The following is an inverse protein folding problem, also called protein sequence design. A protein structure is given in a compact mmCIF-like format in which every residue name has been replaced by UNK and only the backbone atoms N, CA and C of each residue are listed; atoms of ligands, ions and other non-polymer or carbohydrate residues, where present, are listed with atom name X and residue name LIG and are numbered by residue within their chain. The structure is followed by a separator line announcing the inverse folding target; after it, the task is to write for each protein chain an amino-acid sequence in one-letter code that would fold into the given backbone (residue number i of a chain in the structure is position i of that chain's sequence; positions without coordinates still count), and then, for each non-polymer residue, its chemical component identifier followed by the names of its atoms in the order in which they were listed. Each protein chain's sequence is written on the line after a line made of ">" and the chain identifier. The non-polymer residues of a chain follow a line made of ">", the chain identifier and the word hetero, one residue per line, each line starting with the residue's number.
data_IF_916261341311
#
_entry.id   IF_916261341311
#
_cell.length_a   1.000
_cell.length_b   1.000
_cell.length_c   1.000
_cell.angle_alpha   90.00
_cell.angle_beta   90.00
_cell.angle_gamma   90.00
#
_symmetry.space_group_name_H-M   'P 1'
#
loop_
_entity.id
_entity.type
_entity.pdbx_description
1 polymer ?
#
# COMPACT_ATOMS: atom_id res chain seq x y z
N UNK A 1 33.70 14.95 -28.96
CA UNK A 1 32.68 14.19 -27.96
C UNK A 1 32.27 15.59 -27.36
N UNK A 2 30.78 16.16 -27.06
CA UNK A 2 30.34 17.39 -26.53
C UNK A 2 30.58 16.83 -25.10
N UNK A 3 31.48 17.76 -24.33
CA UNK A 3 31.20 17.76 -23.09
C UNK A 3 30.16 17.90 -22.25
N UNK A 4 29.06 16.79 -22.30
CA UNK A 4 27.93 16.80 -21.33
C UNK A 4 28.59 17.32 -19.90
N UNK A 5 27.92 18.10 -19.73
CA UNK A 5 28.15 18.52 -17.92
C UNK A 5 27.16 17.23 -16.82
N UNK A 6 28.25 17.34 -15.82
CA UNK A 6 27.73 15.95 -15.41
C UNK A 6 26.12 16.66 -14.49
N UNK A 7 25.14 15.90 -14.34
CA UNK A 7 23.80 16.25 -14.20
C UNK A 7 23.65 15.43 -12.82
N UNK A 8 22.66 15.81 -11.92
CA UNK A 8 21.89 15.12 -11.18
C UNK A 8 20.95 15.37 -10.72
N UNK A 9 19.76 14.59 -11.55
CA UNK A 9 18.54 14.80 -11.31
C UNK A 9 17.90 14.55 -10.01
N UNK A 10 17.51 15.32 -9.34
CA UNK A 10 16.67 15.79 -8.10
C UNK A 10 14.96 15.81 -8.22
N UNK A 11 14.56 14.43 -7.55
CA UNK A 11 13.27 14.74 -7.77
C UNK A 11 12.08 15.09 -6.79
N UNK A 12 11.57 16.39 -7.27
CA UNK A 12 10.47 17.29 -6.78
C UNK A 12 9.05 15.77 -6.27
N UNK A 13 8.95 15.69 -5.83
CA UNK A 13 7.52 14.85 -4.74
C UNK A 13 6.50 15.33 -4.05
N UNK A 14 6.16 14.65 -3.38
CA UNK A 14 5.44 15.37 -2.15
C UNK A 14 4.94 15.52 -0.95
N UNK A 15 4.57 16.06 -0.18
CA UNK A 15 4.06 16.03 1.43
C UNK A 15 5.45 16.72 1.58
N UNK A 16 5.90 16.02 3.00
CA UNK A 16 7.07 16.51 3.75
C UNK A 16 8.46 16.38 3.08
N UNK A 17 9.22 15.49 2.32
CA UNK A 17 9.81 15.37 1.01
C UNK A 17 10.32 16.69 0.44
N UNK A 18 8.83 16.67 0.06
CA UNK A 18 8.62 18.38 -1.25
C UNK A 18 9.24 19.45 -0.21
N UNK A 19 8.37 19.57 0.83
CA UNK A 19 8.82 21.07 2.15
C UNK A 19 10.24 21.05 2.29
N UNK A 20 11.06 19.96 2.45
CA UNK A 20 12.45 19.71 2.73
C UNK A 20 13.15 20.04 1.85
N UNK A 21 12.45 19.72 0.18
CA UNK A 21 13.59 20.28 -1.01
C UNK A 21 13.28 21.58 -0.90
N UNK A 22 12.56 22.43 -0.81
CA UNK A 22 12.36 23.69 -1.23
C UNK A 22 13.72 24.73 -0.24
N UNK A 23 14.00 23.87 0.97
CA UNK A 23 15.07 24.19 2.22
C UNK A 23 16.04 23.72 1.53
N UNK A 24 16.42 22.55 1.16
CA UNK A 24 18.02 21.89 0.87
C UNK A 24 18.83 21.95 -0.28
N UNK A 25 17.51 22.27 -1.45
CA UNK A 25 17.55 21.66 -2.67
C UNK A 25 18.02 23.42 -3.23
N UNK A 26 18.48 24.37 -2.78
CA UNK A 26 19.43 25.39 -2.92
C UNK A 26 20.74 25.82 -2.51
N UNK A 27 20.56 24.97 -1.41
CA UNK A 27 22.10 24.85 -1.07
C UNK A 27 22.82 23.18 -1.57
N UNK A 28 22.21 22.25 -1.92
CA UNK A 28 22.66 21.33 -2.97
C UNK A 28 23.21 22.07 -4.34
N UNK A 29 22.13 23.11 -5.00
CA UNK A 29 22.80 23.53 -6.07
C UNK A 29 24.23 24.40 -5.80
N UNK A 30 23.66 24.87 -4.61
CA UNK A 30 25.32 25.96 -4.72
C UNK A 30 26.61 25.15 -4.27
N UNK A 31 26.60 24.11 -3.71
CA UNK A 31 27.76 23.24 -3.60
C UNK A 31 28.50 22.50 -4.71
N UNK A 32 27.04 22.07 -5.14
CA UNK A 32 27.65 21.06 -6.89
C UNK A 32 27.84 21.90 -7.84
N UNK A 33 27.35 23.46 -7.65
CA UNK A 33 27.85 24.19 -8.98
C UNK A 33 29.15 24.57 -8.84
N UNK A 34 30.14 24.05 -7.83
CA UNK A 34 31.63 24.61 -7.34
C UNK A 34 32.22 23.34 -8.20
N UNK A 35 31.72 22.15 -8.14
CA UNK A 35 32.31 21.10 -9.17
C UNK A 35 31.69 21.07 -10.97
N UNK A 36 31.13 21.89 -10.92
CA UNK A 36 30.45 22.50 -11.95
C UNK A 36 29.64 20.81 -12.56
N UNK A 37 28.37 20.60 -11.28
CA UNK A 37 27.72 19.55 -11.96
C UNK A 37 26.01 20.10 -11.34
N UNK A 38 25.36 19.87 -12.71
CA UNK A 38 24.26 20.59 -12.87
C UNK A 38 23.60 19.63 -11.62
N UNK A 39 22.17 20.71 -11.14
CA UNK A 39 21.25 19.80 -10.51
C UNK A 39 19.53 20.27 -10.75
N UNK A 40 19.19 19.33 -11.94
CA UNK A 40 17.92 19.43 -12.31
C UNK A 40 16.93 18.64 -11.37
N UNK A 41 15.84 19.42 -11.74
CA UNK A 41 14.81 19.01 -11.10
C UNK A 41 13.75 18.52 -12.31
N UNK A 42 13.35 17.10 -11.42
CA UNK A 42 12.10 16.19 -12.13
C UNK A 42 11.24 15.97 -11.03
N UNK A 43 9.77 16.60 -11.73
CA UNK A 43 8.80 16.85 -10.85
C UNK A 43 7.55 15.25 -11.23
N UNK A 44 7.66 14.42 -10.34
CA UNK A 44 7.19 13.53 -10.09
C UNK A 44 6.21 12.96 -8.91
N UNK A 45 5.72 14.61 -8.50
CA UNK A 45 4.31 14.48 -7.32
C UNK A 45 3.58 13.86 -7.79
N UNK A 46 2.46 13.48 -6.78
CA UNK A 46 0.55 13.55 -7.22
C UNK A 46 0.18 14.11 -8.60
N UNK A 47 0.37 15.29 -8.38
CA UNK A 47 -0.25 16.48 -9.53
C UNK A 47 0.55 16.85 -10.76
N UNK A 48 1.28 16.68 -10.54
CA UNK A 48 2.25 16.45 -12.11
C UNK A 48 1.83 15.26 -12.70
N UNK A 49 2.04 14.14 -12.02
CA UNK A 49 1.73 13.11 -12.58
C UNK A 49 0.26 12.67 -13.14
N UNK A 50 -0.67 13.64 -12.48
CA UNK A 50 -2.42 13.56 -12.87
C UNK A 50 -2.49 14.63 -14.06
N UNK A 51 -1.79 15.66 -14.15
CA UNK A 51 -1.61 16.73 -15.06
C UNK A 51 -0.68 16.43 -16.71
N UNK A 52 0.03 15.09 -16.45
CA UNK A 52 0.76 14.72 -17.67
C UNK A 52 0.13 13.83 -18.44
N UNK A 53 -1.07 12.98 -17.45
CA UNK A 53 -2.06 12.36 -18.48
C UNK A 53 -3.10 12.60 -18.75
N UNK A 54 -3.17 14.01 -18.54
CA UNK A 54 -4.70 14.68 -19.13
C UNK A 54 -4.64 15.76 -20.14
N UNK A 55 -3.17 15.86 -20.47
CA UNK A 55 -2.75 16.92 -21.13
C UNK A 55 -3.79 17.93 -22.27
N UNK A 56 -5.03 17.12 -22.38
CA UNK A 56 -6.17 17.03 -23.50
C UNK A 56 -7.45 17.54 -22.56
N UNK A 57 -6.97 18.11 -21.27
CA UNK A 57 -8.32 18.83 -20.32
C UNK A 57 -7.58 20.25 -20.13
N UNK A 58 -6.07 20.20 -20.76
CA UNK A 58 -5.10 21.50 -19.96
C UNK A 58 -5.13 22.65 -21.58
N UNK A 59 -5.06 23.79 -20.98
CA UNK A 59 -4.75 24.83 -21.93
C UNK A 59 -3.39 24.22 -21.97
N UNK A 60 -2.63 25.17 -23.11
CA UNK A 60 -1.14 25.32 -23.04
C UNK A 60 -0.29 25.80 -22.23
N UNK A 61 -0.73 26.48 -21.47
CA UNK A 61 0.08 27.16 -20.49
C UNK A 61 -0.14 26.08 -19.37
N UNK A 62 -1.32 25.10 -19.32
CA UNK A 62 -1.16 24.41 -18.03
C UNK A 62 -0.53 23.07 -18.14
N UNK A 63 0.15 22.47 -19.09
CA UNK A 63 0.67 21.18 -19.81
C UNK A 63 1.57 21.36 -19.09
N UNK A 64 2.22 19.82 -18.63
CA UNK A 64 2.89 19.57 -18.07
C UNK A 64 4.03 18.56 -18.51
N UNK A 65 5.31 18.99 -18.77
CA UNK A 65 6.36 17.01 -19.12
C UNK A 65 5.67 16.47 -18.16
N UNK A 66 5.68 14.62 -19.16
CA UNK A 66 5.35 13.24 -18.39
C UNK A 66 6.29 12.89 -17.93
N UNK A 67 7.49 13.96 -17.35
CA UNK A 67 8.16 13.54 -16.53
C UNK A 67 8.75 11.94 -15.75
N UNK A 68 7.71 11.29 -15.42
CA UNK A 68 7.81 10.08 -14.77
C UNK A 68 8.34 9.12 -16.10
N UNK A 69 7.89 9.26 -17.28
CA UNK A 69 7.98 8.62 -18.86
C UNK A 69 9.35 9.40 -18.91
N UNK A 70 9.86 10.69 -19.18
CA UNK A 70 11.18 10.95 -19.32
C UNK A 70 12.36 9.95 -18.09
N UNK A 71 12.47 10.03 -16.86
CA UNK A 71 13.10 9.82 -15.84
C UNK A 71 13.23 8.12 -16.14
N UNK A 72 12.10 7.34 -16.74
CA UNK A 72 12.03 5.78 -17.36
C UNK A 72 12.87 5.39 -18.42
N UNK A 73 13.09 6.12 -19.43
CA UNK A 73 13.94 6.56 -20.31
C UNK A 73 15.49 6.54 -19.82
N UNK A 74 15.61 7.79 -19.23
CA UNK A 74 17.13 7.87 -18.76
C UNK A 74 17.49 6.95 -17.66
N UNK A 75 16.71 5.58 -16.97
CA UNK A 75 17.30 4.91 -16.17
C UNK A 75 17.81 3.71 -17.13
N UNK A 76 17.91 3.66 -18.57
CA UNK A 76 18.64 3.01 -19.63
C UNK A 76 19.96 3.72 -19.94
N UNK A 77 20.15 5.08 -19.52
CA UNK A 77 21.29 5.73 -19.94
C UNK A 77 22.38 5.54 -18.94
N UNK A 78 23.22 4.90 -18.98
CA UNK A 78 24.93 4.61 -18.55
C UNK A 78 25.00 6.06 -17.18
N UNK A 79 25.06 6.51 -17.93
CA UNK A 79 24.94 8.12 -17.37
C UNK A 79 23.93 9.23 -16.04
N UNK A 80 22.88 7.91 -16.17
CA UNK A 80 22.05 8.39 -14.92
C UNK A 80 22.09 8.62 -13.85
N UNK A 81 21.97 9.60 -13.63
CA UNK A 81 22.19 9.86 -11.84
C UNK A 81 21.06 10.52 -10.81
N UNK A 82 20.56 9.84 -10.64
CA UNK A 82 18.79 9.99 -9.83
C UNK A 82 18.86 10.25 -8.30
N UNK A 83 18.58 11.27 -7.70
CA UNK A 83 18.63 11.53 -6.32
C UNK A 83 16.86 11.15 -6.07
N UNK A 84 16.06 10.24 -5.72
CA UNK A 84 14.93 9.85 -5.79
C UNK A 84 14.67 9.96 -3.63
N UNK A 85 13.79 11.06 -3.99
CA UNK A 85 12.98 11.24 -2.52
C UNK A 85 11.29 10.56 -2.24
N UNK A 86 11.11 10.00 -1.16
CA UNK A 86 9.92 9.48 -1.06
C UNK A 86 8.34 10.16 -1.87
N UNK A 87 7.57 9.52 -2.62
CA UNK A 87 6.55 10.12 -2.95
C UNK A 87 5.52 9.04 -2.50
N UNK A 88 4.13 9.85 -2.61
CA UNK A 88 3.01 9.15 -2.39
C UNK A 88 2.80 8.30 -3.68
N UNK A 89 2.61 6.95 -3.35
CA UNK A 89 1.79 5.94 -4.02
C UNK A 89 0.55 5.92 -3.52
N UNK A 90 -0.27 6.45 -4.45
CA UNK A 90 -2.04 7.24 -4.14
C UNK A 90 -2.67 6.30 -4.31
N UNK A 91 -3.94 6.28 -2.91
CA UNK A 91 -5.05 5.40 -2.77
C UNK A 91 -5.89 5.91 -3.25
N UNK A 92 -7.13 6.04 -3.67
CA UNK A 92 -8.77 6.75 -4.78
C UNK A 92 -8.51 7.43 -3.62
N UNK A 93 -8.97 8.02 -2.38
CA UNK A 93 -9.03 8.87 -1.89
C UNK A 93 -7.99 10.03 -2.04
N UNK A 94 -6.81 9.91 -2.12
CA UNK A 94 -5.59 10.51 -2.41
C UNK A 94 -5.83 11.55 -3.48
N UNK A 95 -6.13 10.30 -5.10
CA UNK A 95 -6.30 10.96 -6.11
C UNK A 95 -7.31 11.74 -6.42
N UNK A 96 -8.57 11.78 -5.52
CA UNK A 96 -10.10 12.67 -5.69
C UNK A 96 -9.53 13.71 -4.59
N UNK A 97 -8.41 13.57 -3.43
CA UNK A 97 -8.55 14.57 -3.05
C UNK A 97 -7.58 15.78 -3.84
N UNK A 98 -6.44 15.35 -4.47
CA UNK A 98 -5.54 16.10 -5.58
C UNK A 98 -6.52 16.77 -6.87
N UNK A 99 -7.48 15.83 -7.47
CA UNK A 99 -8.10 16.11 -8.52
C UNK A 99 -8.94 17.36 -8.30
N UNK A 100 -10.07 17.15 -7.01
CA UNK A 100 -10.08 18.21 -6.26
C UNK A 100 -9.53 19.24 -6.35
N UNK A 101 -8.10 19.60 -5.39
CA UNK A 101 -7.26 20.38 -5.57
C UNK A 101 -6.80 21.17 -6.68
N UNK A 102 -6.56 20.99 -7.73
CA UNK A 102 -6.50 21.00 -9.86
C UNK A 102 -7.46 21.26 -10.03
N UNK A 103 -8.75 21.08 -9.88
CA UNK A 103 -9.60 21.41 -10.39
C UNK A 103 -10.13 23.05 -9.48
N UNK A 104 -9.97 22.90 -8.33
CA UNK A 104 -10.11 24.35 -7.32
C UNK A 104 -9.17 25.40 -7.95
N UNK A 105 -8.06 25.15 -8.73
CA UNK A 105 -6.66 25.35 -9.55
C UNK A 105 -6.74 26.07 -10.60
N UNK A 106 -8.55 25.65 -11.77
CA UNK A 106 -8.60 26.13 -12.50
C UNK A 106 -8.26 24.78 -13.84
N UNK A 107 -7.20 23.70 -13.28
CA UNK A 107 -7.39 22.55 -14.14
C UNK A 107 -8.45 21.58 -14.37
N UNK A 108 -9.05 21.68 -15.76
CA UNK A 108 -10.13 20.85 -15.53
C UNK A 108 -9.99 19.75 -15.71
N UNK A 109 -9.37 18.92 -15.37
CA UNK A 109 -9.12 17.43 -15.04
C UNK A 109 -10.13 16.50 -14.72
N UNK A 110 -10.56 15.75 -15.14
CA UNK A 110 -11.73 14.84 -15.20
C UNK A 110 -11.80 14.21 -13.59
N UNK A 111 -12.87 13.58 -12.97
CA UNK A 111 -12.68 13.10 -11.84
C UNK A 111 -12.83 11.48 -12.07
N UNK A 112 -12.32 11.33 -11.18
CA UNK A 112 -11.81 9.50 -11.29
C UNK A 112 -13.65 8.46 -11.47
N UNK A 113 -13.75 7.75 -12.35
CA UNK A 113 -15.17 7.09 -12.03
C UNK A 113 -15.12 5.99 -11.54
N UNK A 114 -15.70 5.45 -10.70
CA UNK A 114 -15.56 3.95 -9.72
C UNK A 114 -16.31 3.25 -10.46
N UNK A 115 -17.63 3.68 -11.31
CA UNK A 115 -17.95 2.69 -11.53
C UNK A 115 -18.69 2.81 -13.31
N UNK A 116 -17.27 2.78 -13.95
CA UNK A 116 -17.19 3.27 -15.55
C UNK A 116 -18.11 3.06 -16.21
N UNK A 117 -19.14 3.75 -16.74
CA UNK A 117 -20.33 3.11 -17.87
C UNK A 117 -20.18 3.35 -19.35
N UNK A 118 -19.28 4.27 -19.62
CA UNK A 118 -19.26 5.04 -21.16
C UNK A 118 -17.81 4.63 -21.27
N UNK A 119 -17.26 4.63 -22.43
CA UNK A 119 -16.26 4.21 -22.94
C UNK A 119 -15.49 5.39 -22.69
N UNK A 120 -15.97 6.70 -22.64
CA UNK A 120 -15.09 7.88 -21.79
C UNK A 120 -14.72 7.72 -20.61
N UNK A 121 -15.38 7.47 -19.49
CA UNK A 121 -15.41 6.85 -18.53
C UNK A 121 -14.20 5.33 -18.32
N UNK A 122 -14.17 4.55 -18.75
CA UNK A 122 -13.17 3.43 -18.91
C UNK A 122 -11.62 4.27 -19.55
N UNK A 123 -11.59 5.20 -20.22
CA UNK A 123 -10.53 5.57 -20.96
C UNK A 123 -9.56 6.91 -19.21
N UNK A 124 -10.64 7.17 -19.02
CA UNK A 124 -10.72 8.46 -17.93
C UNK A 124 -9.82 7.49 -16.60
N UNK A 125 -10.24 6.21 -16.40
CA UNK A 125 -10.06 5.41 -15.39
C UNK A 125 -8.98 4.54 -15.97
N UNK A 126 -8.67 4.15 -17.05
CA UNK A 126 -7.23 3.47 -17.50
C UNK A 126 -5.79 4.30 -17.13
N UNK A 127 -6.14 5.68 -17.69
CA UNK A 127 -5.37 6.64 -17.68
C UNK A 127 -5.25 7.13 -16.21
N UNK A 128 -5.98 6.92 -15.17
CA UNK A 128 -6.02 7.31 -13.62
C UNK A 128 -5.18 6.11 -12.96
N UNK A 129 -5.54 4.86 -13.98
CA UNK A 129 -4.94 3.59 -13.60
C UNK A 129 -3.34 3.39 -13.53
N UNK A 130 -3.07 4.69 -14.00
CA UNK A 130 -1.47 4.39 -14.57
C UNK A 130 -1.02 5.59 -13.14
N UNK A 131 -1.77 6.37 -12.82
CA UNK A 131 -1.11 6.98 -11.62
C UNK A 131 -1.66 6.41 -9.99
N UNK A 132 -2.45 5.90 -10.03
CA UNK A 132 -2.62 5.27 -9.15
C UNK A 132 -1.67 3.95 -8.13
N UNK A 133 -1.86 3.71 -7.27
CA UNK A 133 -0.37 2.73 -6.17
C UNK A 133 0.59 3.29 -6.56
N UNK A 134 1.88 2.10 -6.63
CA UNK A 134 3.31 2.44 -7.03
C UNK A 134 3.53 2.85 -8.36
N UNK A 135 3.13 3.78 -8.80
CA UNK A 135 2.79 4.21 -10.14
C UNK A 135 4.97 4.43 -10.46
N UNK A 136 5.83 5.04 -9.54
CA UNK A 136 6.70 5.78 -10.15
C UNK A 136 8.22 4.26 -9.61
N UNK A 137 8.06 3.69 -8.83
CA UNK A 137 9.40 2.83 -8.03
C UNK A 137 9.24 1.58 -9.44
N UNK A 138 8.23 1.00 -10.06
CA UNK A 138 8.54 0.15 -11.14
C UNK A 138 8.95 0.79 -11.95
N UNK A 139 8.91 2.54 -12.45
CA UNK A 139 9.84 2.68 -13.73
C UNK A 139 11.21 2.89 -13.81
N UNK A 140 11.27 3.31 -12.12
CA UNK A 140 13.14 3.66 -12.07
C UNK A 140 13.67 2.55 -11.31
N UNK A 141 13.22 1.81 -11.16
CA UNK A 141 14.05 0.39 -10.46
C UNK A 141 14.47 -0.60 -11.43
N UNK A 142 15.55 0.19 -12.20
CA UNK A 142 15.96 -0.87 -13.38
C UNK A 142 17.45 -1.33 -12.89
N UNK A 143 17.68 -2.03 -11.18
CA UNK A 143 18.38 -2.36 -10.85
C UNK A 143 18.10 -2.85 -9.65
N UNK A 144 19.09 -4.27 -9.20
CA UNK A 144 18.69 -4.40 -7.76
C UNK A 144 19.08 -3.22 -6.50
N UNK A 145 18.87 -3.76 -5.34
CA UNK A 145 18.76 -2.64 -4.40
C UNK A 145 19.80 -3.39 -3.31
N UNK A 146 20.55 -2.26 -2.97
CA UNK A 146 21.56 -2.61 -1.93
C UNK A 146 21.17 -1.19 -0.69
N UNK A 147 20.37 -2.21 0.12
CA UNK A 147 20.01 -1.19 1.55
C UNK A 147 20.47 -1.45 2.82
N UNK A 148 20.97 -0.47 3.08
CA UNK A 148 22.26 -0.89 4.52
C UNK A 148 22.00 0.75 5.16
N UNK A 149 21.87 0.50 6.74
CA UNK A 149 22.30 1.49 7.39
C UNK A 149 23.93 1.78 7.13
N UNK A 150 24.09 2.78 7.51
CA UNK A 150 26.10 3.62 7.11
C UNK A 150 25.88 3.72 8.45
N UNK A 151 27.37 3.50 8.72
CA UNK A 151 27.95 2.88 10.29
C UNK A 151 28.34 4.16 10.80
N UNK A 152 28.07 4.88 10.26
CA UNK A 152 27.87 6.17 11.50
C UNK A 152 26.34 7.19 12.11
N UNK A 153 25.26 6.11 11.06
CA UNK A 153 23.94 6.23 11.79
C UNK A 153 23.72 5.12 12.84
N UNK A 154 24.58 3.65 12.81
CA UNK A 154 24.31 2.41 13.19
C UNK A 154 25.43 3.25 14.81
N UNK A 155 26.35 3.57 14.70
CA UNK A 155 26.90 4.16 15.82
C UNK A 155 26.35 5.58 16.41
N UNK A 156 25.79 5.94 15.87
CA UNK A 156 24.94 7.38 16.79
C UNK A 156 23.55 6.38 17.29
N UNK A 157 23.06 5.12 16.73
CA UNK A 157 21.98 4.36 17.59
C UNK A 157 22.21 3.55 18.72
N UNK A 158 23.76 3.22 18.99
CA UNK A 158 24.46 2.86 19.66
C UNK A 158 24.62 3.72 20.80
N UNK A 159 24.73 5.14 20.69
CA UNK A 159 24.95 6.33 21.33
C UNK A 159 24.16 6.92 22.10
N UNK A 160 23.07 6.55 21.55
CA UNK A 160 21.89 7.34 21.56
C UNK A 160 20.38 6.42 21.45
N UNK A 161 20.40 4.96 22.32
CA UNK A 161 19.43 4.18 21.64
C UNK A 161 17.77 4.94 21.81
N UNK A 162 17.04 4.62 20.72
CA UNK A 162 15.47 4.91 20.56
C UNK A 162 14.95 4.05 21.83
N UNK A 163 13.94 4.33 22.19
CA UNK A 163 13.11 3.76 22.81
C UNK A 163 12.68 1.94 22.06
N UNK A 164 12.44 0.94 23.01
CA UNK A 164 12.20 -0.08 22.80
C UNK A 164 11.33 -0.83 23.51
N UNK A 165 10.06 -1.25 23.43
CA UNK A 165 8.97 -1.70 24.57
C UNK A 165 9.09 -3.08 24.76
N UNK A 166 9.19 -3.24 26.27
CA UNK A 166 9.57 -4.10 27.10
C UNK A 166 8.73 -5.52 26.33
N UNK A 167 9.11 -7.23 26.46
CA UNK A 167 8.63 -8.16 25.72
C UNK A 167 8.39 -9.01 26.98
N UNK A 168 7.19 -9.17 27.34
CA UNK A 168 6.55 -10.21 28.01
C UNK A 168 6.62 -11.54 27.63
N UNK A 169 7.16 -12.92 28.26
CA UNK A 169 7.18 -13.92 27.77
C UNK A 169 5.42 -14.55 27.56
N UNK A 170 4.91 -14.00 28.48
CA UNK A 170 3.32 -14.12 28.41
C UNK A 170 2.29 -13.44 27.37
N UNK A 171 3.45 -12.84 26.46
CA UNK A 171 2.25 -11.86 25.70
C UNK A 171 1.85 -12.84 24.64
N UNK A 172 0.61 -13.07 24.37
CA UNK A 172 -0.49 -13.49 24.04
C UNK A 172 -0.31 -12.75 22.05
N UNK A 173 0.66 -11.65 21.77
CA UNK A 173 0.59 -11.43 20.71
C UNK A 173 0.88 -12.47 19.58
N UNK A 174 0.01 -12.46 18.66
CA UNK A 174 0.47 -13.50 17.42
C UNK A 174 0.36 -13.32 16.17
N UNK A 175 0.90 -13.27 14.78
CA UNK A 175 0.39 -13.79 13.04
C UNK A 175 -0.56 -14.54 13.50
N UNK A 176 -1.42 -14.14 12.71
CA UNK A 176 -2.72 -15.04 11.96
C UNK A 176 -2.40 -15.37 10.77
N UNK A 177 -2.27 -16.03 9.95
CA UNK A 177 -2.24 -16.64 8.86
C UNK A 177 -2.90 -17.93 8.22
N UNK A 178 -3.52 -17.72 6.84
CA UNK A 178 -4.24 -19.08 6.17
C UNK A 178 -3.13 -20.71 6.36
N UNK A 179 -3.31 -21.39 6.30
CA UNK A 179 -3.38 -22.76 6.00
C UNK A 179 -3.82 -23.24 5.12
N UNK A 180 -3.62 -22.67 3.91
CA UNK A 180 -4.64 -23.60 3.10
C UNK A 180 -5.57 -22.56 2.31
N UNK A 181 -5.34 -22.89 0.85
CA UNK A 181 -6.03 -21.41 0.24
C UNK A 181 -5.70 -20.58 -0.45
N UNK A 182 -4.46 -19.83 0.35
CA UNK A 182 -3.85 -19.02 -0.20
C UNK A 182 -2.99 -18.81 -0.91
N UNK A 183 -2.36 -17.64 -1.90
CA UNK A 183 -1.24 -18.09 -2.90
C UNK A 183 -0.18 -18.69 -2.56
N UNK A 184 0.11 -18.58 -1.35
CA UNK A 184 1.37 -19.89 -0.95
C UNK A 184 0.89 -21.17 -1.09
N UNK A 185 -0.48 -21.74 -0.82
CA UNK A 185 -0.77 -22.88 -0.95
C UNK A 185 -1.09 -23.72 -2.23
N UNK A 186 -1.14 -22.60 -3.20
CA UNK A 186 -1.66 -22.90 -4.77
C UNK A 186 -0.27 -22.12 -5.91
N UNK A 187 0.55 -21.77 -5.49
CA UNK A 187 1.45 -21.30 -6.72
C UNK A 187 1.84 -22.47 -7.35
N UNK A 188 2.19 -22.35 -8.54
CA UNK A 188 3.46 -23.16 -9.28
C UNK A 188 3.98 -22.08 -10.38
N UNK A 189 5.44 -22.56 -10.62
CA UNK A 189 6.44 -21.84 -11.17
C UNK A 189 6.90 -22.98 -12.35
N UNK A 190 7.03 -21.75 -13.11
CA UNK A 190 8.08 -22.65 -14.34
C UNK A 190 8.66 -21.34 -15.20
N UNK A 191 10.32 -21.89 -15.29
CA UNK A 191 11.61 -20.92 -16.13
C UNK A 191 10.83 -21.37 -17.36
N UNK A 192 11.14 -20.33 -18.52
CA UNK A 192 10.74 -20.72 -19.78
C UNK A 192 11.72 -20.75 -20.50
N UNK A 193 11.66 -21.71 -21.45
CA UNK A 193 13.02 -22.39 -22.31
C UNK A 193 13.47 -21.16 -23.60
N UNK A 194 12.72 -21.08 -24.20
CA UNK A 194 12.89 -19.76 -25.14
C UNK A 194 11.67 -18.39 -24.87
N UNK A 195 12.25 -17.48 -25.58
CA UNK A 195 11.65 -16.28 -25.75
C UNK A 195 10.02 -16.67 -27.21
N UNK A 196 9.17 -15.96 -26.37
CA UNK A 196 7.35 -15.97 -26.91
C UNK A 196 6.75 -15.29 -26.54
N UNK A 197 4.93 -15.83 -26.56
CA UNK A 197 4.23 -15.01 -25.80
C UNK A 197 3.36 -15.98 -25.07
N UNK A 198 3.04 -15.79 -23.74
CA UNK A 198 1.48 -16.64 -22.82
C UNK A 198 0.41 -15.63 -23.35
N UNK A 199 -1.05 -16.75 -23.51
CA UNK A 199 -2.10 -15.89 -23.17
C UNK A 199 -2.95 -16.80 -21.82
N UNK A 200 -3.12 -15.58 -20.88
CA UNK A 200 -3.94 -16.01 -19.44
C UNK A 200 -5.63 -16.60 -20.36
N UNK A 201 -6.16 -17.25 -19.75
CA UNK A 201 -6.96 -17.82 -20.81
C UNK A 201 -8.25 -18.50 -18.91
N UNK A 202 -9.14 -18.17 -18.54
CA UNK A 202 -10.07 -19.26 -17.85
C UNK A 202 -11.31 -19.79 -18.62
N UNK A 203 -11.59 -20.99 -18.01
CA UNK A 203 -12.59 -21.80 -18.77
C UNK A 203 -13.45 -21.85 -17.32
N UNK A 204 -14.70 -21.88 -17.87
CA UNK A 204 -15.51 -22.11 -16.86
C UNK A 204 -16.36 -23.77 -16.79
N UNK A 205 -16.90 -23.68 -15.78
CA UNK A 205 -17.48 -25.28 -15.53
C UNK A 205 -18.31 -26.19 -16.85
N UNK A 206 -18.86 -24.63 -17.65
CA UNK A 206 -19.44 -25.33 -18.56
C UNK A 206 -18.77 -25.22 -20.22
N UNK A 207 -17.68 -25.22 -20.12
CA UNK A 207 -16.74 -24.96 -20.88
C UNK A 207 -16.39 -23.85 -21.66
N UNK A 208 -17.02 -22.55 -21.18
CA UNK A 208 -17.15 -21.28 -21.74
C UNK A 208 -15.56 -21.02 -21.59
N UNK A 209 -14.69 -20.26 -22.49
CA UNK A 209 -13.71 -19.46 -22.91
C UNK A 209 -13.46 -18.36 -22.72
N UNK A 210 -12.72 -17.98 -21.81
CA UNK A 210 -12.36 -16.23 -21.57
C UNK A 210 -11.36 -15.86 -21.78
N UNK A 211 -10.68 -15.19 -22.81
CA UNK A 211 -9.24 -14.46 -22.36
C UNK A 211 -9.30 -13.31 -21.83
N UNK A 212 -8.41 -13.65 -20.64
CA UNK A 212 -8.09 -12.49 -19.64
C UNK A 212 -7.14 -11.85 -19.73
N UNK A 213 -5.76 -12.07 -20.65
CA UNK A 213 -4.89 -11.25 -20.78
C UNK A 213 -4.55 -12.30 -22.26
N UNK A 214 -4.59 -11.19 -23.48
CA UNK A 214 -4.28 -12.17 -24.75
C UNK A 214 -2.84 -12.48 -25.05
N UNK A 215 -1.52 -11.50 -24.52
CA UNK A 215 -0.43 -12.04 -24.60
C UNK A 215 0.04 -11.59 -23.80
N UNK A 216 0.81 -12.35 -23.16
CA UNK A 216 2.63 -11.57 -22.24
C UNK A 216 3.52 -11.86 -22.51
N UNK A 217 4.37 -10.98 -22.84
CA UNK A 217 5.50 -11.55 -23.87
C UNK A 217 6.60 -12.24 -23.00
N UNK A 218 7.52 -13.09 -22.80
CA UNK A 218 8.39 -13.68 -22.15
C UNK A 218 9.83 -13.77 -22.96
N UNK A 219 11.02 -13.94 -22.17
CA UNK A 219 11.89 -14.10 -22.75
C UNK A 219 12.72 -15.31 -21.85
N UNK A 220 13.76 -15.66 -22.83
CA UNK A 220 14.05 -17.03 -22.15
C UNK A 220 14.75 -17.41 -21.19
N UNK A 221 14.61 -18.28 -20.11
CA UNK A 221 15.13 -18.19 -19.15
C UNK A 221 14.52 -17.33 -17.95
N UNK A 222 12.93 -16.57 -18.53
CA UNK A 222 11.88 -16.50 -17.55
C UNK A 222 11.04 -16.86 -16.49
N UNK A 223 11.16 -16.60 -15.29
CA UNK A 223 10.59 -17.45 -14.36
C UNK A 223 8.55 -16.54 -14.85
N UNK A 224 8.08 -17.53 -14.43
CA UNK A 224 6.66 -17.41 -14.37
C UNK A 224 6.00 -18.53 -13.29
N UNK A 225 5.54 -17.50 -12.50
CA UNK A 225 4.24 -18.01 -11.61
C UNK A 225 2.87 -17.56 -11.84
N UNK A 226 1.83 -18.96 -10.85
CA UNK A 226 0.67 -18.64 -11.42
C UNK A 226 0.56 -18.83 -9.88
N UNK A 227 -0.80 -18.46 -9.70
CA UNK A 227 -1.04 -18.80 -8.03
C UNK A 227 -2.59 -18.16 -7.99
N UNK A 228 -2.87 -18.51 -6.84
CA UNK A 228 -4.55 -18.18 -6.46
C UNK A 228 -5.08 -17.88 -5.14
N UNK A 229 -6.00 -17.05 -5.02
CA UNK A 229 -6.17 -17.02 -3.07
C UNK A 229 -7.86 -17.04 -3.60
N UNK A 230 -8.14 -18.43 -2.78
CA UNK A 230 -9.53 -18.65 -2.43
C UNK A 230 -10.67 -17.98 -1.61
N UNK A 231 -11.45 -17.52 -2.41
CA UNK A 231 -12.25 -16.46 -1.66
C UNK A 231 -12.88 -17.16 -0.39
N UNK A 232 -13.30 -18.74 -0.51
CA UNK A 232 -14.08 -19.33 0.71
C UNK A 232 -13.28 -19.59 1.56
N UNK A 233 -11.70 -19.82 0.99
CA UNK A 233 -10.81 -19.97 2.21
C UNK A 233 -10.61 -18.57 2.99
N UNK A 234 -11.02 -17.33 2.78
CA UNK A 234 -10.25 -16.50 3.32
C UNK A 234 -11.93 -15.94 4.05
N UNK A 235 -12.65 -16.05 3.49
CA UNK A 235 -13.84 -15.76 4.58
C UNK A 235 -14.01 -16.60 5.67
N UNK A 236 -13.75 -17.89 5.65
CA UNK A 236 -13.78 -18.91 6.68
C UNK A 236 -12.66 -18.40 7.56
N UNK A 237 -11.33 -18.17 7.35
CA UNK A 237 -10.46 -17.98 7.80
C UNK A 237 -10.61 -16.34 8.80
N UNK A 238 -11.14 -15.45 8.03
CA UNK A 238 -11.66 -14.34 9.00
C UNK A 238 -12.35 -14.58 10.07
N UNK A 239 -13.82 -15.18 9.67
CA UNK A 239 -14.46 -15.38 10.75
C UNK A 239 -14.16 -16.21 11.78
N UNK A 240 -13.01 -17.30 11.65
CA UNK A 240 -12.32 -18.33 12.49
C UNK A 240 -11.19 -16.87 13.53
N UNK A 241 -10.66 -16.33 13.04
CA UNK A 241 -9.73 -15.64 13.89
C UNK A 241 -9.91 -14.41 14.08
N UNK A 242 -11.31 -13.67 13.92
CA UNK A 242 -12.03 -13.01 14.68
C UNK A 242 -12.09 -13.45 15.86
N UNK A 243 -13.25 -14.76 15.98
CA UNK A 243 -14.29 -15.52 16.92
C UNK A 243 -13.02 -15.72 17.83
N UNK A 244 -11.75 -16.32 17.91
CA UNK A 244 -10.89 -16.66 18.25
C UNK A 244 -9.99 -15.35 19.18
N UNK A 245 -9.83 -13.48 18.44
CA UNK A 245 -9.34 -12.81 18.80
C UNK A 245 -10.58 -12.78 20.18
N UNK A 246 -11.82 -12.57 20.18
CA UNK A 246 -12.82 -12.12 20.39
C UNK A 246 -12.74 -13.21 21.88
N UNK A 247 -12.91 -14.44 21.89
CA UNK A 247 -12.51 -15.50 22.49
C UNK A 247 -11.23 -15.42 23.54
N UNK A 248 -10.07 -15.00 23.40
CA UNK A 248 -8.95 -14.82 23.93
C UNK A 248 -8.66 -13.05 24.17
N UNK A 249 -9.84 -12.54 23.74
CA UNK A 249 -9.92 -10.96 24.67
C UNK A 249 -8.49 -10.36 24.07
N UNK A 250 -7.94 -10.45 23.04
CA UNK A 250 -6.76 -9.72 22.52
C UNK A 250 -7.46 -8.79 20.79
N UNK A 251 -6.73 -7.41 20.90
CA UNK A 251 -6.80 -6.77 19.67
C UNK A 251 -6.91 -7.49 18.57
N UNK A 252 -7.92 -7.67 17.61
CA UNK A 252 -7.65 -7.81 16.24
C UNK A 252 -7.25 -6.82 15.34
N UNK A 253 -5.99 -7.13 14.54
CA UNK A 253 -5.55 -6.33 13.47
C UNK A 253 -5.25 -7.05 12.02
N UNK A 254 -5.49 -6.51 11.06
CA UNK A 254 -5.58 -6.60 10.00
C UNK A 254 -4.47 -5.91 9.48
N UNK A 255 -3.01 -6.38 8.94
CA UNK A 255 -2.13 -6.56 8.11
C UNK A 255 -1.82 -6.30 6.76
N UNK A 256 -1.85 -5.97 6.24
CA UNK A 256 -2.08 -6.00 4.33
C UNK A 256 -1.13 -5.06 3.36
N UNK A 257 -0.96 -4.82 2.48
CA UNK A 257 -0.29 -3.76 1.45
C UNK A 257 -1.42 -3.17 0.51
N UNK A 258 -2.17 -2.68 0.81
CA UNK A 258 -3.43 -2.33 -0.34
C UNK A 258 -3.03 -1.43 -1.42
N UNK A 259 -1.99 -0.28 -0.78
CA UNK A 259 -1.76 0.92 -2.03
C UNK A 259 -0.53 0.11 -3.19
N UNK A 260 0.59 -0.63 -2.91
CA UNK A 260 1.08 -1.83 -3.77
C UNK A 260 0.63 -2.58 -4.41
N UNK A 261 -0.49 -3.62 -3.70
CA UNK A 261 -1.04 -4.80 -4.40
C UNK A 261 -2.60 -4.38 -4.61
N UNK A 262 -2.18 -3.42 -5.66
CA UNK A 262 -3.12 -2.05 -6.06
C UNK A 262 -4.75 -2.99 -6.34
N UNK A 263 -4.73 -4.16 -6.61
CA UNK A 263 -5.92 -5.46 -7.19
C UNK A 263 -6.23 -6.43 -6.21
N UNK A 264 -5.01 -7.06 -5.90
CA UNK A 264 -5.67 -8.15 -4.61
C UNK A 264 -5.89 -7.80 -2.97
N UNK A 265 -5.30 -6.90 -2.61
CA UNK A 265 -5.14 -6.64 -1.26
C UNK A 265 -6.14 -5.55 -0.88
N UNK A 266 -7.44 -4.72 -1.69
CA UNK A 266 -8.00 -4.21 -1.66
C UNK A 266 -8.92 -5.10 -1.65
N UNK A 267 -9.19 -6.53 -2.28
CA UNK A 267 -10.27 -7.18 -2.27
C UNK A 267 -10.50 -7.90 -0.66
N UNK A 268 -9.39 -8.32 -0.37
CA UNK A 268 -8.52 -9.04 0.97
C UNK A 268 -9.74 -8.10 1.89
N UNK A 269 -9.15 -7.13 2.00
CA UNK A 269 -9.38 -5.66 2.72
C UNK A 269 -10.85 -5.97 2.63
N UNK A 270 -11.93 -5.81 1.88
CA UNK A 270 -13.10 -5.54 1.82
C UNK A 270 -13.62 -6.93 2.14
N UNK A 271 -12.93 -7.89 1.41
CA UNK A 271 -13.46 -9.18 2.56
C UNK A 271 -13.44 -9.49 4.03
N UNK A 272 -12.23 -8.81 4.61
CA UNK A 272 -12.34 -8.69 6.22
C UNK A 272 -13.38 -7.87 6.56
N UNK A 273 -13.54 -6.67 6.21
CA UNK A 273 -14.67 -5.37 6.42
C UNK A 273 -15.90 -6.19 6.38
N UNK A 274 -16.64 -6.99 5.22
CA UNK A 274 -17.44 -7.54 5.04
C UNK A 274 -17.70 -8.63 6.09
N UNK A 275 -16.95 -9.41 6.27
CA UNK A 275 -16.92 -10.76 7.28
C UNK A 275 -16.86 -9.89 8.79
N UNK A 276 -16.36 -8.88 9.77
CA UNK A 276 -16.10 -8.22 10.36
C UNK A 276 -17.53 -8.16 10.63
N UNK A 277 -18.53 -6.63 9.87
CA UNK A 277 -19.47 -6.24 9.74
C UNK A 277 -20.74 -6.93 9.47
N UNK A 278 -20.35 -8.82 8.99
CA UNK A 278 -22.06 -9.37 8.58
C UNK A 278 -22.93 -9.14 8.71
N UNK A 279 -23.21 -8.62 9.74
CA UNK A 279 -25.11 -8.32 10.47
C UNK A 279 -25.38 -6.83 9.14
N UNK A 280 -24.16 -5.80 9.52
CA UNK A 280 -24.45 -5.04 9.08
C UNK A 280 -24.71 -5.19 7.51
N UNK A 281 -23.80 -5.78 6.36
CA UNK A 281 -24.44 -5.95 5.26
C UNK A 281 -24.89 -6.84 4.86
N UNK A 282 -26.10 -7.81 5.88
CA UNK A 282 -26.71 -8.59 5.67
C UNK A 282 -28.04 -7.62 5.75
N UNK A 283 -28.04 -6.94 6.88
CA UNK A 283 -29.18 -5.58 6.99
C UNK A 283 -29.47 -5.11 6.03
N UNK A 284 -28.21 -4.04 5.72
CA UNK A 284 -28.20 -3.20 4.58
C UNK A 284 -27.79 -3.29 3.68
N UNK A 285 -27.66 -4.29 3.04
CA UNK A 285 -26.90 -4.92 1.76
C UNK A 285 -27.34 -4.21 0.72
N UNK A 286 -28.93 -4.23 0.23
CA UNK A 286 -29.30 -3.48 -0.50
C UNK A 286 -29.44 -1.81 -0.67
N UNK A 287 -29.23 -1.12 0.07
CA UNK A 287 -29.62 0.33 0.63
C UNK A 287 -27.68 0.53 -0.09
N UNK A 288 -26.83 -0.41 0.97
CA UNK A 288 -25.39 -0.30 0.21
C UNK A 288 -24.92 -0.29 -1.39
N UNK A 289 -25.69 -1.50 -1.84
CA UNK A 289 -25.27 -1.24 -3.32
C UNK A 289 -26.11 0.10 -4.49
N UNK A 290 -27.34 0.65 -3.89
CA UNK A 290 -28.11 1.83 -4.23
C UNK A 290 -26.90 3.00 -3.94
N UNK A 291 -26.33 3.16 -2.75
CA UNK A 291 -25.43 4.06 -2.26
C UNK A 291 -24.16 4.02 -3.06
N UNK A 292 -23.76 2.88 -3.73
CA UNK A 292 -22.77 2.94 -4.38
C UNK A 292 -20.97 2.80 -3.12
N UNK A 293 -21.61 1.35 -1.74
CA UNK A 293 -20.52 1.47 -0.62
C UNK A 293 -19.95 0.54 -1.66
N UNK A 294 -18.48 1.18 -1.37
CA UNK A 294 -17.00 -0.37 -1.75
C UNK A 294 -16.94 -0.77 -0.01
N UNK A 295 -16.25 -1.66 0.21
CA UNK A 295 -15.70 -2.16 1.06
C UNK A 295 -14.55 -2.55 1.08
N UNK A 296 -13.87 -2.47 -0.28
CA UNK A 296 -13.06 -2.56 -0.51
C UNK A 296 -11.87 -1.10 -0.53
N UNK A 297 -12.79 0.13 -0.05
CA UNK A 297 -12.41 1.32 0.59
C UNK A 297 -12.53 1.33 2.29
N UNK A 298 -12.68 0.64 2.55
CA UNK A 298 -12.81 0.15 4.04
C UNK A 298 -14.46 0.66 4.56
N UNK A 299 -14.38 0.76 5.75
CA UNK A 299 -15.26 1.50 6.58
C UNK A 299 -15.65 2.74 6.37
N UNK A 300 -14.70 3.38 6.21
CA UNK A 300 -14.74 4.69 5.65
C UNK A 300 -16.34 5.10 4.60
N UNK A 301 -15.81 4.03 3.80
CA UNK A 301 -16.48 4.56 2.27
C UNK A 301 -18.20 3.83 2.51
N UNK A 302 -18.53 3.44 4.18
CA UNK A 302 -20.04 3.76 4.62
C UNK A 302 -20.14 4.83 5.22
N UNK A 303 -19.24 5.15 5.76
CA UNK A 303 -19.83 7.14 6.28
C UNK A 303 -19.73 7.85 5.55
N UNK A 304 -18.73 7.73 4.79
CA UNK A 304 -18.75 8.89 3.28
C UNK A 304 -20.09 9.30 2.82
N UNK A 305 -20.90 7.26 2.10
CA UNK A 305 -21.82 7.56 1.50
C UNK A 305 -23.35 7.63 2.17
N UNK A 306 -23.18 7.65 3.66
CA UNK A 306 -24.47 7.41 4.36
C UNK A 306 -24.59 8.77 4.64
N UNK A 307 -23.48 9.51 4.82
CA UNK A 307 -23.61 11.38 4.72
C UNK A 307 -24.47 11.66 3.94
N UNK A 308 -25.28 11.00 3.02
CA UNK A 308 -26.41 11.53 1.96
C UNK A 308 -27.68 11.31 2.07
N UNK A 309 -27.73 10.52 3.57
CA UNK A 309 -29.07 9.90 4.14
C UNK A 309 -29.57 11.07 4.89
N UNK A 310 -30.81 10.77 5.05
CA UNK A 310 -31.55 11.52 6.27
C UNK A 310 -31.24 10.96 7.57
N UNK A 311 -31.10 11.59 8.39
CA UNK A 311 -30.64 11.91 9.78
C UNK A 311 -30.78 10.28 10.63
N UNK A 312 -32.20 10.80 10.63
CA UNK A 312 -32.77 9.15 11.21
C UNK A 312 -32.35 7.45 10.33
N UNK A 313 -31.99 8.01 9.12
CA UNK A 313 -31.57 6.26 8.54
C UNK A 313 -29.89 6.60 8.92
N UNK A 314 -29.35 7.82 8.81
CA UNK A 314 -28.05 7.64 9.69
C UNK A 314 -27.69 7.06 10.53
N UNK A 315 -28.38 7.85 11.58
CA UNK A 315 -28.30 7.40 13.03
C UNK A 315 -28.44 6.16 13.08
N UNK A 316 -29.62 5.42 12.40
CA UNK A 316 -29.91 3.86 12.94
C UNK A 316 -29.12 3.01 11.99
N UNK A 317 -27.97 3.52 11.09
CA UNK A 317 -27.06 2.79 10.85
C UNK A 317 -25.79 2.65 11.46
N UNK A 318 -25.60 3.91 12.17
CA UNK A 318 -24.29 4.12 12.96
C UNK A 318 -24.43 3.00 14.41
N UNK A 319 -25.73 3.13 14.83
CA UNK A 319 -25.87 2.27 16.14
C UNK A 319 -25.55 0.74 15.57
N UNK A 320 -26.25 0.59 14.10
CA UNK A 320 -25.77 -0.89 13.85
C UNK A 320 -24.20 -1.30 13.69
N UNK A 321 -24.03 -0.41 13.47
CA UNK A 321 -21.85 -0.37 13.48
C UNK A 321 -21.47 -0.85 15.11
N UNK A 322 -22.14 0.53 15.77
CA UNK A 322 -21.52 0.30 17.15
C UNK A 322 -21.93 -1.21 17.74
N UNK A 323 -23.48 -1.84 17.52
CA UNK A 323 -23.47 -2.98 17.99
C UNK A 323 -22.21 -3.95 17.29
N UNK A 324 -22.04 -3.74 15.87
CA UNK A 324 -20.92 -4.71 15.81
C UNK A 324 -19.80 -4.69 16.29
N UNK A 325 -19.35 -3.58 17.02
CA UNK A 325 -18.31 -3.30 18.32
C UNK A 325 -18.85 -3.98 19.38
N UNK A 326 -19.65 -4.03 19.88
CA UNK A 326 -20.36 -5.03 21.02
C UNK A 326 -19.78 -6.61 20.93
N UNK A 327 -20.09 -6.77 19.91
CA UNK A 327 -20.41 -8.07 19.43
C UNK A 327 -18.93 -9.52 18.70
N UNK A 328 -18.17 -8.20 18.54
CA UNK A 328 -16.82 -8.30 17.67
C UNK A 328 -15.93 -8.02 18.42
N UNK A 329 -14.55 -8.56 18.28
CA UNK A 329 -13.45 -8.38 19.14
C UNK A 329 -12.85 -6.80 19.11
N UNK A 330 -12.58 -6.25 19.90
CA UNK A 330 -11.82 -5.35 19.83
C UNK A 330 -10.89 -5.01 18.90
N UNK A 331 -10.86 -4.07 18.31
CA UNK A 331 -9.87 -3.61 17.12
C UNK A 331 -8.81 -2.87 17.22
N UNK A 332 -8.06 -2.87 16.64
CA UNK A 332 -6.52 -2.21 16.76
C UNK A 332 -7.29 -0.48 16.32
N UNK A 333 -6.44 0.55 16.29
CA UNK A 333 -6.70 1.55 16.69
C UNK A 333 -5.76 2.44 15.64
N UNK A 334 -5.98 3.38 14.25
CA UNK A 334 -5.17 4.24 13.96
C UNK A 334 -5.07 5.19 14.44
N UNK A 335 -6.58 5.91 15.06
CA UNK A 335 -6.76 7.13 16.06
C UNK A 335 -7.82 7.03 16.72
N UNK A 336 -7.63 6.47 18.32
CA UNK A 336 -8.87 6.43 19.04
C UNK A 336 -9.43 7.38 19.05
N UNK A 337 -8.77 8.53 19.21
CA UNK A 337 -9.85 9.99 19.84
C UNK A 337 -10.85 9.95 18.80
N UNK A 338 -10.86 9.42 17.45
CA UNK A 338 -11.49 9.96 16.66
C UNK A 338 -12.51 8.72 15.53
N UNK A 339 -11.88 7.57 16.69
CA UNK A 339 -12.52 6.43 16.23
C UNK A 339 -12.64 5.58 14.95
N UNK A 340 -11.12 6.21 14.25
CA UNK A 340 -10.53 5.33 13.30
C UNK A 340 -9.76 4.17 13.61
N UNK A 341 -10.39 2.84 13.59
CA UNK A 341 -9.70 1.82 13.45
C UNK A 341 -9.10 1.40 12.27
N UNK A 342 -8.44 0.24 12.54
CA UNK A 342 -7.88 -0.69 11.28
C UNK A 342 -8.23 -1.00 10.23
N UNK A 343 -10.08 -1.02 10.25
CA UNK A 343 -10.87 -1.59 9.07
C UNK A 343 -11.45 -0.19 8.37
N UNK A 344 -11.02 0.59 8.82
CA UNK A 344 -11.37 1.97 8.22
C UNK A 344 -11.00 2.99 6.64
N UNK A 345 -9.75 2.48 6.54
CA UNK A 345 -9.13 2.84 5.23
C UNK A 345 -8.06 1.77 5.17
N UNK A 346 -8.03 1.36 3.75
CA UNK A 346 -7.03 0.39 3.63
C UNK A 346 -5.49 0.75 3.15
N UNK A 347 -5.42 1.67 3.17
CA UNK A 347 -4.10 2.21 3.35
C UNK A 347 -3.60 2.41 4.43
N UNK A 348 -4.29 3.09 5.65
CA UNK A 348 -3.57 3.36 7.00
C UNK A 348 -2.73 2.16 7.68
N UNK A 349 -2.94 0.87 7.22
CA UNK A 349 -2.01 0.27 8.33
C UNK A 349 -1.38 -0.82 6.86
N UNK A 350 0.01 -0.56 6.89
CA UNK A 350 0.47 -1.23 5.70
C UNK A 350 1.73 -2.26 6.23
N UNK A 351 1.61 -3.26 6.60
CA UNK A 351 2.55 -4.58 6.70
C UNK A 351 3.78 -4.10 6.73
N UNK A 352 4.46 -4.00 5.82
CA UNK A 352 5.99 -3.23 6.23
C UNK A 352 5.90 -2.56 7.02
N UNK A 353 5.54 -1.32 7.33
CA UNK A 353 5.71 -0.09 8.51
C UNK A 353 4.46 -0.64 9.87
N UNK A 354 3.31 -0.90 9.80
CA UNK A 354 2.85 -1.70 10.89
C UNK A 354 3.79 -3.01 11.63
N UNK A 355 3.94 -3.35 10.94
CA UNK A 355 4.42 -4.97 11.96
C UNK A 355 5.58 -4.68 13.09
N UNK A 356 6.73 -3.94 12.10
CA UNK A 356 7.88 -2.96 12.77
C UNK A 356 7.32 -2.23 14.20
N UNK A 357 6.07 -1.72 13.89
CA UNK A 357 6.10 -0.64 14.95
C UNK A 357 5.32 -1.63 15.96
N UNK A 358 4.98 -2.40 16.02
CA UNK A 358 4.07 -3.05 16.46
C UNK A 358 5.08 -3.86 17.65
N UNK A 359 6.13 -4.84 16.97
CA UNK A 359 7.18 -5.32 17.46
C UNK A 359 7.78 -4.83 18.05
N UNK A 360 8.10 -3.46 17.55
CA UNK A 360 9.07 -2.59 18.72
C UNK A 360 8.26 -2.18 19.87
N UNK A 361 7.24 -1.99 19.77
CA UNK A 361 5.98 -1.51 21.10
C UNK A 361 5.88 -3.22 21.82
N UNK A 362 6.59 -3.52 22.23
CA UNK A 362 6.33 -4.54 22.75
C UNK A 362 4.65 -5.61 22.48
N UNK A 363 5.27 -5.74 20.96
CA UNK A 363 4.58 -7.02 20.36
C UNK A 363 3.02 -6.21 20.57
N UNK A 364 2.73 -5.02 20.79
CA UNK A 364 1.08 -4.03 21.09
C UNK A 364 0.63 -3.47 20.08
N UNK A 365 -1.01 -2.82 19.78
CA UNK A 365 -1.28 -1.94 19.12
C UNK A 365 -2.50 -1.08 20.16
N UNK A 366 -2.78 -0.08 19.56
CA UNK A 366 -3.67 1.29 20.66
C UNK A 366 -5.01 0.23 20.15
N UNK A 367 -5.57 0.01 21.29
CA UNK A 367 -6.89 -0.32 20.96
C UNK A 367 -8.18 0.83 21.71
N UNK A 368 -9.53 1.35 21.48
CA UNK A 368 -10.78 1.69 21.47
C UNK A 368 -10.22 2.54 22.68
N UNK A 369 -9.62 2.76 23.68
CA UNK A 369 -9.53 3.12 24.90
C UNK A 369 -8.19 3.80 24.96
N UNK A 370 -7.51 3.88 24.09
CA UNK A 370 -6.16 5.18 23.78
C UNK A 370 -4.97 4.05 24.13
N UNK A 371 -5.02 2.98 25.00
CA UNK A 371 -4.07 2.17 25.44
C UNK A 371 -3.38 1.11 24.53
N UNK A 372 -2.16 0.75 24.75
CA UNK A 372 -1.53 -0.15 24.10
C UNK A 372 -2.13 -1.51 24.89
N UNK A 373 -2.48 -2.59 23.71
CA UNK A 373 -3.14 -3.82 24.02
C UNK A 373 -2.17 -5.06 23.06
N UNK A 374 -1.60 -6.39 23.71
CA UNK A 374 -1.52 -7.59 22.73
C UNK A 374 -2.61 -7.96 21.61
N UNK A 375 -2.14 -7.71 20.29
CA UNK A 375 -2.66 -8.27 19.21
C UNK A 375 -2.84 -9.30 18.40
N UNK A 376 -3.93 -10.14 17.61
CA UNK A 376 -3.74 -10.86 16.62
C UNK A 376 -3.10 -10.36 15.54
N UNK A 377 -1.95 -10.43 15.07
CA UNK A 377 -1.52 -9.73 13.48
C UNK A 377 -2.24 -10.67 12.74
N UNK A 378 -3.29 -10.55 11.97
CA UNK A 378 -3.72 -10.97 10.89
C UNK A 378 -3.19 -10.75 9.50
N UNK A 379 -2.39 -11.74 9.02
CA UNK A 379 -1.78 -11.88 7.93
C UNK A 379 -2.03 -12.51 6.66
N UNK A 380 -3.19 -12.48 5.96
CA UNK A 380 -3.69 -13.78 5.20
C UNK A 380 -2.91 -14.36 4.47
N UNK A 381 -2.33 -13.97 3.68
CA UNK A 381 -1.18 -14.47 3.02
C UNK A 381 0.13 -14.76 3.79
N UNK A 382 0.48 -16.52 3.63
CA UNK A 382 1.25 -17.11 4.17
C UNK A 382 2.84 -16.71 4.13
N UNK A 383 2.97 -16.29 2.24
CA UNK A 383 4.11 -16.32 1.99
C UNK A 383 5.59 -15.52 2.82
N UNK A 384 4.64 -14.35 3.16
CA UNK A 384 5.60 -13.85 4.20
C UNK A 384 5.43 -13.50 5.89
N UNK A 385 4.32 -13.85 5.98
CA UNK A 385 3.55 -13.95 7.54
C UNK A 385 5.00 -14.75 8.47
N UNK A 386 5.10 -15.66 7.90
CA UNK A 386 5.38 -16.81 8.94
C UNK A 386 7.19 -16.43 9.66
N UNK A 387 7.81 -14.94 8.54
CA UNK A 387 9.03 -14.66 9.25
C UNK A 387 8.60 -13.72 10.52
N UNK A 388 7.59 -12.97 10.62
CA UNK A 388 6.98 -12.26 11.92
C UNK A 388 6.69 -12.69 12.73
N UNK A 389 5.89 -13.94 12.63
CA UNK A 389 5.70 -14.57 13.65
C UNK A 389 7.23 -15.13 14.45
N UNK A 390 8.44 -15.77 13.37
CA UNK A 390 9.23 -16.08 14.53
C UNK A 390 9.83 -15.06 14.74
N UNK A 391 9.76 -13.58 14.29
CA UNK A 391 10.01 -12.61 15.41
C UNK A 391 9.76 -11.89 16.89
N UNK A 392 8.73 -12.56 16.57
CA UNK A 392 7.84 -12.29 17.94
C UNK A 392 7.93 -13.55 18.46
N UNK A 393 8.21 -14.73 17.95
CA UNK A 393 8.48 -15.70 19.29
C UNK A 393 9.92 -15.24 20.21
N UNK A 394 11.13 -14.92 19.09
CA UNK A 394 12.53 -14.62 19.91
C UNK A 394 12.14 -13.49 20.22
N UNK A 395 11.56 -12.18 20.26
CA UNK A 395 10.77 -11.16 21.21
C UNK A 395 10.32 -12.06 22.44
N UNK A 396 9.56 -12.80 22.59
CA UNK A 396 9.08 -13.28 23.69
C UNK A 396 9.98 -14.23 24.50
N UNK A 397 10.60 -15.30 23.68
CA UNK A 397 11.87 -16.07 24.56
C UNK A 397 12.87 -14.96 25.12
N UNK A 398 13.34 -13.82 24.34
CA UNK A 398 15.11 -13.33 24.47
C UNK A 398 14.48 -11.54 25.10
N UNK A 399 13.80 -11.23 24.94
CA UNK A 399 12.96 -10.14 25.50
C UNK A 399 13.39 -9.01 23.97
N UNK A 400 13.13 -7.16 23.91
CA UNK A 400 13.38 -6.83 23.43
C UNK A 400 14.96 -6.76 22.86
N UNK A 401 14.97 -6.35 21.35
CA UNK A 401 15.93 -6.27 20.63
C UNK A 401 17.14 -5.17 21.41
N UNK A 402 18.13 -4.86 21.83
CA UNK A 402 19.25 -3.78 22.47
C UNK A 402 19.93 -3.12 21.21
N UNK A 403 19.50 -1.89 21.07
CA UNK A 403 20.42 -0.79 20.25
C UNK A 403 21.58 -1.04 20.07
N UNK A 404 22.08 -0.94 21.89
CA UNK A 404 23.47 -0.30 21.85
C UNK A 404 24.24 -1.72 21.66
N UNK A 405 23.84 -2.92 21.40
CA UNK A 405 24.93 -4.33 21.31
C UNK A 405 24.28 -4.51 19.80
N UNK A 406 23.34 -4.65 19.52
CA UNK A 406 22.57 -5.19 18.04
C UNK A 406 23.29 -5.18 16.86
N UNK A 407 23.53 -6.15 16.34
CA UNK A 407 24.49 -6.28 15.10
C UNK A 407 23.48 -4.97 13.99
N UNK A 408 23.78 -5.93 12.65
CA UNK A 408 22.90 -4.92 11.42
C UNK A 408 23.03 -6.07 10.64
N UNK A 409 21.67 -6.22 10.03
CA UNK A 409 21.11 -6.71 8.49
C UNK A 409 20.65 -6.24 7.43
N UNK A 410 22.45 -6.17 6.64
CA UNK A 410 22.07 -5.63 5.36
C UNK A 410 20.93 -6.06 5.11
N UNK A 411 20.91 -5.78 3.57
CA UNK A 411 19.85 -6.63 2.54
C UNK A 411 19.82 -5.89 1.20
N UNK A 412 20.28 -7.28 0.18
CA UNK A 412 20.16 -7.52 -1.31
C UNK A 412 19.21 -7.52 -1.86
N UNK A 413 18.53 -7.08 -2.41
CA UNK A 413 17.04 -7.41 -2.96
C UNK A 413 16.96 -7.17 -4.23
N UNK A 414 16.28 -8.51 -5.37
CA UNK A 414 15.62 -8.64 -6.33
C UNK A 414 14.59 -7.54 -6.92
N UNK A 415 14.63 -6.89 -7.79
CA UNK A 415 13.46 -5.77 -8.02
C UNK A 415 13.50 -5.06 -9.27
N UNK A 416 14.88 -5.93 -10.18
CA UNK A 416 15.17 -5.13 -11.09
C UNK A 416 13.80 -5.31 -12.48
N UNK A 417 13.91 -4.37 -13.22
CA UNK A 417 12.31 -5.01 -14.51
C UNK A 417 10.73 -5.61 -13.50
N UNK A 418 10.50 -4.83 -12.26
CA UNK A 418 9.35 -5.02 -11.69
C UNK A 418 9.24 -6.29 -11.14
#
# INVERSE_FOLDING_TARGET
>A
MTNRKSTIIYTKTDEAPMLATYSLLPIIRRFAGEADIDVEVSDISLAARVLAHFPDYLTDDQKVVDALNELGEMTQDPEANIIKLPNISASIPQLRAAIKELNALGFNVPQFPEDPQTDEDKDVRERYGKVLGSAVNPVLREGNSDRRAPTAVKNYAKKFPHSMGEWSQASQTHVAHMRGGDFYSGEKSVAVEKEGYVSIEFTGKDGSKKTLKPKVDLLAGEVIDGMFMSKKALCQFFEEQIEDAKNTGILFSLHVKATMMKVSHPIVFGHCVKVFYKELFEKYGELFDELGVNPNNGLGSVYDKISTLPESQRSEIERDINKCYADRPPLAMVNSDKGISNLHVPSDVIVDASMPAMIRNSGQMWGPDGKPHDTKAVIPESTYATIYQEVINFCKTHGAFDPTTMGTVPNVGLMAQK
#
